data_IF_102513083332
#
_entry.id   IF_102513083332
#
_cell.length_a   1.000
_cell.length_b   1.000
_cell.length_c   1.000
_cell.angle_alpha   90.00
_cell.angle_beta   90.00
_cell.angle_gamma   90.00
#
_symmetry.space_group_name_H-M   'P 1'
#
loop_
_entity.id
_entity.type
_entity.pdbx_description
1 polymer ?
#
# COMPACT_ATOMS: atom_id res chain seq x y z
N UNK A 1 9.93 -29.20 -31.57
CA UNK A 1 10.43 -29.09 -30.11
C UNK A 1 10.38 -30.71 -29.85
N UNK A 2 11.98 -30.84 -29.20
CA UNK A 2 12.03 -32.43 -29.70
C UNK A 2 12.25 -32.79 -27.46
N UNK A 3 11.62 -31.77 -26.88
CA UNK A 3 11.10 -32.11 -25.54
C UNK A 3 10.33 -32.57 -24.84
N UNK A 4 10.06 -33.36 -23.94
CA UNK A 4 8.71 -33.75 -22.72
C UNK A 4 8.05 -32.99 -22.70
N UNK A 5 6.59 -33.20 -22.41
CA UNK A 5 5.81 -32.49 -21.62
C UNK A 5 6.47 -31.93 -20.61
N UNK A 6 6.46 -30.54 -20.06
CA UNK A 6 7.10 -29.94 -19.15
C UNK A 6 8.42 -29.56 -18.97
N UNK A 7 9.20 -30.41 -19.91
CA UNK A 7 10.80 -29.72 -19.59
C UNK A 7 11.53 -28.73 -20.04
N UNK A 8 12.24 -28.18 -19.30
CA UNK A 8 12.81 -27.09 -19.03
C UNK A 8 14.43 -27.64 -19.89
N UNK A 9 14.84 -27.15 -20.78
CA UNK A 9 16.03 -27.34 -21.37
C UNK A 9 17.01 -26.51 -19.90
N UNK A 10 18.38 -27.15 -19.96
CA UNK A 10 19.57 -26.87 -19.00
C UNK A 10 19.89 -25.24 -19.61
N UNK A 11 19.99 -25.06 -20.74
CA UNK A 11 20.54 -23.75 -21.66
C UNK A 11 19.24 -22.50 -21.44
N UNK A 12 17.99 -22.73 -21.02
CA UNK A 12 17.56 -21.93 -20.61
C UNK A 12 17.19 -21.66 -19.19
N UNK A 13 17.11 -22.86 -18.34
CA UNK A 13 17.55 -22.31 -17.39
C UNK A 13 18.54 -22.05 -17.21
N UNK A 14 19.82 -21.80 -17.80
CA UNK A 14 20.93 -20.77 -17.42
C UNK A 14 20.97 -19.58 -17.82
N UNK A 15 20.27 -19.62 -18.70
CA UNK A 15 20.08 -18.35 -19.59
C UNK A 15 18.90 -17.73 -18.60
N UNK A 16 17.93 -18.17 -17.66
CA UNK A 16 16.96 -16.68 -17.30
C UNK A 16 17.71 -16.82 -15.92
N UNK A 17 18.75 -18.18 -15.29
CA UNK A 17 18.90 -17.97 -13.64
C UNK A 17 19.96 -16.43 -13.80
N UNK A 18 21.09 -16.46 -14.55
CA UNK A 18 21.79 -15.61 -14.65
C UNK A 18 21.62 -14.53 -14.08
N UNK A 19 20.47 -13.67 -14.37
CA UNK A 19 20.26 -12.55 -13.36
C UNK A 19 19.86 -12.44 -11.96
N UNK A 20 19.57 -13.79 -11.45
CA UNK A 20 19.85 -14.21 -9.65
C UNK A 20 20.07 -13.92 -9.13
N UNK A 21 21.44 -13.70 -9.46
CA UNK A 21 22.71 -12.99 -8.57
C UNK A 21 22.76 -11.56 -8.65
N UNK A 22 22.65 -11.19 -10.04
CA UNK A 22 22.08 -10.14 -10.23
C UNK A 22 21.14 -9.03 -9.27
N UNK A 23 19.74 -9.48 -9.36
CA UNK A 23 18.79 -9.12 -8.72
C UNK A 23 19.15 -9.15 -7.03
N UNK A 24 20.01 -10.48 -6.74
CA UNK A 24 20.29 -10.57 -5.04
C UNK A 24 21.21 -9.14 -4.91
N UNK A 25 21.83 -8.81 -5.94
CA UNK A 25 22.58 -7.83 -5.56
C UNK A 25 22.70 -6.40 -5.31
N UNK A 26 21.25 -6.09 -6.70
CA UNK A 26 20.18 -4.63 -6.51
C UNK A 26 19.51 -4.44 -4.82
N UNK A 27 19.06 -5.73 -4.87
CA UNK A 27 18.36 -5.95 -3.23
C UNK A 27 18.83 -5.62 -2.48
N UNK A 28 20.27 -6.44 -2.33
CA UNK A 28 21.20 -6.07 -0.86
C UNK A 28 21.74 -4.42 -1.01
N UNK A 29 22.26 -3.91 -1.99
CA UNK A 29 22.88 -2.60 -2.40
C UNK A 29 20.97 -1.43 -1.84
N UNK A 30 20.08 -2.14 -2.50
CA UNK A 30 18.49 -1.24 -1.96
C UNK A 30 18.14 -1.35 0.02
N UNK A 31 18.55 -2.37 0.29
CA UNK A 31 18.35 -2.60 1.86
C UNK A 31 19.68 -2.03 2.48
N UNK A 32 20.57 -1.58 2.18
CA UNK A 32 21.48 -0.85 2.49
C UNK A 32 21.56 0.38 2.27
N UNK A 33 20.65 0.91 1.37
CA UNK A 33 20.69 2.52 1.16
C UNK A 33 19.13 2.57 2.13
N UNK A 34 18.67 1.53 2.34
CA UNK A 34 16.97 1.72 3.19
C UNK A 34 17.77 1.99 4.70
N UNK A 35 18.15 1.17 5.33
CA UNK A 35 18.87 0.97 6.39
C UNK A 35 19.84 2.51 6.88
N UNK A 36 20.19 3.08 5.65
CA UNK A 36 21.04 4.47 6.04
C UNK A 36 19.37 5.54 6.09
N UNK A 37 18.70 5.60 5.27
CA UNK A 37 17.78 6.24 4.88
C UNK A 37 16.68 6.20 6.37
N UNK A 38 16.48 5.19 6.62
CA UNK A 38 16.19 5.07 8.23
C UNK A 38 16.87 5.67 9.50
N UNK A 39 17.81 5.72 9.31
CA UNK A 39 18.67 6.49 10.13
C UNK A 39 19.05 8.05 10.10
N UNK A 40 18.58 8.32 8.61
CA UNK A 40 18.45 9.74 8.36
C UNK A 40 17.20 10.13 8.67
N UNK A 41 16.31 9.39 8.34
CA UNK A 41 14.78 10.34 8.09
C UNK A 41 14.06 9.35 8.90
N UNK A 42 14.13 8.93 10.26
CA UNK A 42 13.36 7.99 11.16
C UNK A 42 11.72 8.36 10.92
N UNK A 43 11.60 9.29 11.22
CA UNK A 43 9.84 9.31 11.05
C UNK A 43 8.80 8.97 9.50
N UNK A 44 9.68 9.24 8.35
CA UNK A 44 9.52 9.33 6.97
C UNK A 44 9.95 7.39 6.62
N UNK A 45 10.91 6.92 7.05
CA UNK A 45 11.27 5.79 6.94
C UNK A 45 9.99 4.82 8.61
N UNK A 46 9.65 5.09 9.32
CA UNK A 46 8.75 4.45 9.71
C UNK A 46 6.86 4.43 9.31
N UNK A 47 6.94 5.58 8.19
CA UNK A 47 5.49 5.78 7.59
C UNK A 47 5.70 4.65 6.26
N UNK A 48 7.21 4.85 5.40
CA UNK A 48 7.28 4.11 4.00
C UNK A 48 7.30 2.97 4.69
N UNK A 49 7.84 2.61 5.83
CA UNK A 49 7.54 0.86 6.50
C UNK A 49 6.38 0.16 6.36
N UNK A 50 5.48 1.10 7.36
CA UNK A 50 3.94 0.53 7.90
C UNK A 50 3.24 0.42 6.08
N UNK A 51 3.53 1.34 4.98
CA UNK A 51 3.13 1.05 3.83
C UNK A 51 3.41 0.03 3.19
N UNK A 52 4.88 -0.46 2.79
CA UNK A 52 5.18 -1.20 2.28
C UNK A 52 5.29 -3.10 2.95
N UNK A 53 4.78 -2.71 4.21
CA UNK A 53 4.47 -4.19 5.10
C UNK A 53 3.00 -3.87 4.94
N UNK A 54 2.33 -3.04 4.99
CA UNK A 54 0.52 -2.79 4.77
C UNK A 54 0.46 -3.18 6.17
N UNK A 55 0.87 -2.56 7.26
CA UNK A 55 0.47 -2.48 8.56
C UNK A 55 0.06 -0.96 9.18
N UNK A 56 -0.94 -1.01 9.26
CA UNK A 56 -1.76 0.34 10.32
C UNK A 56 -1.50 0.76 10.99
N UNK A 57 -0.81 2.49 11.34
CA UNK A 57 -0.87 2.73 12.36
C UNK A 57 -1.50 2.66 13.92
N UNK A 58 -1.11 2.62 15.14
CA UNK A 58 -2.11 2.03 16.13
C UNK A 58 -2.73 2.96 16.86
N UNK A 59 -4.10 2.47 16.96
CA UNK A 59 -5.23 2.75 16.91
C UNK A 59 -5.67 3.83 15.75
N UNK A 60 -5.48 3.76 14.50
CA UNK A 60 -6.12 4.23 13.43
C UNK A 60 -7.45 3.67 13.41
N UNK A 61 -8.12 3.26 13.76
CA UNK A 61 -9.72 3.02 14.41
C UNK A 61 -10.10 3.79 14.56
N UNK A 62 -9.90 4.78 15.87
CA UNK A 62 -9.93 5.53 16.60
C UNK A 62 -10.65 6.95 16.20
N UNK A 63 -9.89 6.77 14.85
CA UNK A 63 -10.33 8.25 13.80
C UNK A 63 -11.55 7.79 13.88
N UNK A 64 -12.11 6.95 13.57
CA UNK A 64 -13.37 6.78 12.63
C UNK A 64 -14.21 7.55 13.56
N UNK A 65 -15.85 8.11 13.18
CA UNK A 65 -16.65 8.34 13.55
C UNK A 65 -17.93 7.34 14.22
N UNK A 66 -18.10 7.88 15.11
CA UNK A 66 -19.31 6.73 15.30
C UNK A 66 -20.41 6.94 15.48
N UNK A 67 -21.81 6.14 15.41
CA UNK A 67 -22.94 6.75 15.15
C UNK A 67 -23.91 5.91 16.01
N UNK A 68 -25.33 6.38 16.27
CA UNK A 68 -25.89 6.03 17.98
C UNK A 68 -27.37 6.42 17.19
N UNK A 69 -28.23 5.62 17.84
CA UNK A 69 -29.83 5.59 16.98
C UNK A 69 -30.03 7.34 17.29
N UNK A 70 -29.88 8.33 18.34
CA UNK A 70 -29.76 9.80 18.15
C UNK A 70 -29.60 10.55 16.96
N UNK A 71 -28.16 10.03 16.26
CA UNK A 71 -27.92 10.68 15.29
C UNK A 71 -29.32 10.64 14.00
N UNK A 72 -28.92 11.33 13.43
CA UNK A 72 -29.97 11.72 12.50
C UNK A 72 -29.51 10.71 11.17
N UNK A 73 -30.64 10.29 10.21
CA UNK A 73 -30.37 9.30 9.15
C UNK A 73 -29.47 10.33 8.01
N UNK A 74 -28.67 9.47 7.50
CA UNK A 74 -27.83 9.86 6.62
C UNK A 74 -27.54 8.56 5.79
N UNK A 75 -27.06 8.95 4.24
CA UNK A 75 -27.06 8.22 3.31
C UNK A 75 -25.43 7.53 3.38
N UNK A 76 -25.51 6.12 3.59
CA UNK A 76 -24.06 5.41 3.71
C UNK A 76 -23.15 6.32 2.46
N UNK A 77 -23.33 6.34 1.33
CA UNK A 77 -22.57 7.38 0.63
C UNK A 77 -21.79 8.39 1.44
N UNK A 78 -22.70 9.04 2.36
CA UNK A 78 -22.08 10.18 3.41
C UNK A 78 -21.41 9.85 4.13
N UNK A 79 -21.75 8.83 5.22
CA UNK A 79 -21.24 8.59 6.33
C UNK A 79 -19.80 7.83 5.21
N UNK A 80 -19.47 6.71 4.18
CA UNK A 80 -18.10 6.80 3.93
C UNK A 80 -17.07 7.70 3.35
N UNK A 81 -18.13 8.76 2.76
CA UNK A 81 -17.25 10.01 2.82
C UNK A 81 -16.63 10.27 3.99
N UNK A 82 -17.12 10.45 5.47
CA UNK A 82 -17.02 10.83 6.50
C UNK A 82 -15.45 9.86 7.02
N UNK A 83 -15.85 8.47 7.11
CA UNK A 83 -15.63 7.61 7.23
C UNK A 83 -13.35 7.26 6.39
N UNK A 84 -13.83 8.09 5.05
CA UNK A 84 -12.96 7.87 4.37
C UNK A 84 -11.78 9.57 4.75
N UNK A 85 -12.47 10.27 5.03
CA UNK A 85 -11.78 11.84 5.43
C UNK A 85 -11.24 11.47 6.96
N UNK A 86 -11.68 10.84 7.60
CA UNK A 86 -11.32 10.62 8.89
C UNK A 86 -10.08 9.90 8.97
N UNK A 87 -9.99 8.97 7.67
CA UNK A 87 -8.85 7.50 7.55
C UNK A 87 -7.85 8.78 7.15
N UNK A 88 -8.10 9.30 5.75
CA UNK A 88 -7.24 10.35 5.35
C UNK A 88 -6.00 10.70 6.09
N UNK A 89 -6.30 11.48 7.53
CA UNK A 89 -5.46 11.89 8.85
C UNK A 89 -4.78 11.41 9.11
N UNK A 90 -5.27 10.04 9.17
CA UNK A 90 -4.19 9.05 10.21
C UNK A 90 -3.62 7.62 9.58
N UNK A 91 -4.35 7.71 8.30
CA UNK A 91 -3.47 6.19 7.30
C UNK A 91 -2.30 6.44 6.45
N UNK A 92 -1.12 6.76 6.37
CA UNK A 92 -0.59 7.03 5.25
C UNK A 92 -0.66 6.21 4.07
N UNK A 93 -0.15 6.65 3.18
CA UNK A 93 -0.14 6.34 1.26
C UNK A 93 -2.10 5.57 1.34
N UNK A 94 -2.85 6.06 2.34
CA UNK A 94 -4.20 5.61 1.51
C UNK A 94 -4.72 7.09 0.14
N UNK A 95 -4.74 6.09 -0.85
CA UNK A 95 -4.82 6.89 -1.79
C UNK A 95 -6.20 6.62 -3.10
N UNK A 96 -6.74 6.98 -3.29
CA UNK A 96 -8.20 6.25 -4.02
C UNK A 96 -8.84 7.66 -4.86
N UNK A 97 -9.79 7.04 -5.53
CA UNK A 97 -10.41 8.20 -5.93
C UNK A 97 -11.98 7.55 -7.02
N UNK A 98 -12.67 8.15 -8.11
CA UNK A 98 -13.25 7.56 -8.82
C UNK A 98 -13.54 7.72 -9.97
N UNK A 99 -13.85 7.40 -10.89
CA UNK A 99 -14.33 6.83 -12.45
C UNK A 99 -15.24 8.34 -12.19
N UNK A 100 -14.84 9.54 -12.71
CA UNK A 100 -15.87 10.70 -12.77
C UNK A 100 -16.87 10.89 -11.90
N UNK A 101 -17.03 10.03 -10.94
CA UNK A 101 -18.16 10.11 -10.08
C UNK A 101 -17.78 10.66 -8.41
N UNK A 102 -16.70 11.07 -8.04
CA UNK A 102 -16.41 11.46 -6.81
C UNK A 102 -16.98 12.29 -6.09
N UNK A 103 -18.05 12.90 -6.92
CA UNK A 103 -19.32 13.92 -6.03
C UNK A 103 -20.29 13.15 -5.44
N UNK A 104 -20.41 12.33 -6.88
CA UNK A 104 -21.73 11.12 -6.97
C UNK A 104 -21.35 10.00 -5.38
N UNK A 105 -20.10 9.05 -5.70
CA UNK A 105 -19.71 8.26 -4.93
C UNK A 105 -19.25 8.75 -3.61
N UNK A 106 -19.10 9.76 -3.26
CA UNK A 106 -18.56 10.61 -2.04
C UNK A 106 -17.06 10.43 -1.64
N UNK A 107 -16.23 10.50 -2.81
CA UNK A 107 -14.53 9.85 -2.72
C UNK A 107 -13.97 11.21 -2.60
N UNK A 108 -14.11 12.04 -2.28
CA UNK A 108 -13.33 13.34 -2.84
C UNK A 108 -13.05 13.35 -1.09
N UNK A 109 -11.37 13.80 -1.27
CA UNK A 109 -10.90 13.54 0.27
C UNK A 109 -10.85 15.32 0.42
N UNK A 110 -11.17 15.71 1.28
CA UNK A 110 -11.09 17.06 1.92
C UNK A 110 -9.94 17.40 3.08
N UNK A 111 -8.50 17.38 2.51
CA UNK A 111 -7.39 17.47 3.56
C UNK A 111 -7.58 18.94 3.65
#
# INVERSE_FOLDING_TARGET
>A
WPYEPFHVPEDVKKHWSRHTPEGASLEADWNAKYAEYQKKYPEEAAELNSIITGEFPAGWEKALPTYTPDNPGDATRNLSQANLNALAKVIPGLIGGSADLASSNMTLLKM
#
